data_IF_125405442496
#
_entry.id   IF_125405442496
#
_cell.length_a   1.000
_cell.length_b   1.000
_cell.length_c   1.000
_cell.angle_alpha   90.00
_cell.angle_beta   90.00
_cell.angle_gamma   90.00
#
_symmetry.space_group_name_H-M   'P 1'
#
loop_
_entity.id
_entity.type
_entity.pdbx_description
1 polymer ?
#
# COMPACT_ATOMS: atom_id res chain seq x y z
N UNK A 1 -39.96 1.82 -26.84
CA UNK A 1 -41.14 2.30 -25.90
C UNK A 1 -41.55 0.80 -24.73
N UNK A 2 -41.15 0.78 -23.81
CA UNK A 2 -41.79 -0.06 -22.57
C UNK A 2 -41.01 -1.59 -22.68
N UNK A 3 -39.85 -2.33 -21.86
CA UNK A 3 -40.13 -2.49 -20.13
C UNK A 3 -40.97 -3.95 -19.95
N UNK A 4 -39.81 -4.56 -19.36
CA UNK A 4 -39.68 -5.79 -17.90
C UNK A 4 -41.06 -6.08 -17.74
N UNK A 5 -41.18 -7.54 -17.41
CA UNK A 5 -41.05 -8.29 -15.81
C UNK A 5 -40.95 -9.79 -15.99
N UNK A 6 -40.08 -10.31 -15.56
CA UNK A 6 -39.83 -10.71 -14.23
C UNK A 6 -40.97 -11.49 -13.23
N UNK A 7 -40.98 -12.67 -13.79
CA UNK A 7 -41.84 -13.55 -12.67
C UNK A 7 -40.57 -14.23 -11.42
N UNK A 8 -41.38 -13.96 -10.08
CA UNK A 8 -40.63 -14.72 -9.38
C UNK A 8 -41.49 -15.87 -8.44
N UNK A 9 -40.83 -16.69 -8.43
CA UNK A 9 -41.26 -18.05 -7.77
C UNK A 9 -41.22 -18.23 -6.33
N UNK A 10 -42.57 -18.19 -5.56
CA UNK A 10 -42.25 -17.71 -4.24
C UNK A 10 -42.40 -19.49 -3.27
N UNK A 11 -41.86 -19.92 -2.46
CA UNK A 11 -41.51 -21.26 -1.68
C UNK A 11 -41.59 -20.58 -0.44
N UNK A 12 -42.44 -20.57 0.14
CA UNK A 12 -43.06 -21.00 1.32
C UNK A 12 -42.13 -21.86 2.34
N UNK A 13 -41.42 -21.35 3.42
CA UNK A 13 -41.17 -22.68 4.05
C UNK A 13 -42.34 -21.83 5.76
N UNK A 14 -42.45 -22.51 6.00
CA UNK A 14 -43.80 -22.84 7.10
C UNK A 14 -42.65 -22.67 8.36
N UNK A 15 -42.63 -21.77 9.45
CA UNK A 15 -42.38 -22.09 10.80
C UNK A 15 -43.12 -22.68 12.16
N UNK A 16 -42.65 -24.09 11.97
CA UNK A 16 -43.52 -24.79 12.88
C UNK A 16 -43.08 -24.35 14.75
N UNK A 17 -43.92 -23.89 15.26
CA UNK A 17 -43.91 -23.40 16.45
C UNK A 17 -43.75 -24.77 17.43
N UNK A 18 -42.53 -24.46 18.81
CA UNK A 18 -43.18 -24.97 20.37
C UNK A 18 -42.01 -24.67 20.70
N UNK A 19 -42.63 -24.23 22.27
CA UNK A 19 -42.39 -23.82 23.06
C UNK A 19 -40.92 -23.60 23.89
N UNK A 20 -40.64 -22.32 24.20
CA UNK A 20 -39.63 -21.33 25.07
C UNK A 20 -39.82 -21.95 26.14
N UNK A 21 -39.02 -22.75 26.84
CA UNK A 21 -38.40 -22.35 27.79
C UNK A 21 -37.57 -21.43 28.09
N UNK A 22 -38.03 -20.55 29.23
CA UNK A 22 -37.38 -19.33 29.77
C UNK A 22 -36.75 -19.31 30.32
N UNK A 23 -34.89 -18.74 30.21
CA UNK A 23 -34.65 -19.03 31.06
C UNK A 23 -33.23 -17.90 30.90
N UNK A 24 -32.50 -17.43 32.04
CA UNK A 24 -32.13 -16.04 32.48
C UNK A 24 -31.64 -15.27 31.12
N UNK A 25 -32.13 -14.06 31.49
CA UNK A 25 -31.45 -13.05 30.62
C UNK A 25 -29.63 -12.69 30.83
N UNK A 26 -28.81 -13.00 29.99
CA UNK A 26 -27.70 -12.53 30.14
C UNK A 26 -27.06 -11.19 30.37
N UNK A 27 -26.47 -10.98 31.28
CA UNK A 27 -26.22 -9.49 32.48
C UNK A 27 -27.27 -8.45 31.21
N UNK A 28 -27.58 -7.84 32.36
CA UNK A 28 -28.10 -6.65 31.20
C UNK A 28 -26.42 -5.61 30.83
N UNK A 29 -27.01 -4.62 29.55
CA UNK A 29 -25.69 -4.40 28.68
C UNK A 29 -25.18 -3.18 29.70
N UNK A 30 -24.62 -2.55 30.19
CA UNK A 30 -24.51 -1.08 31.17
C UNK A 30 -24.11 -0.34 30.27
N UNK A 31 -25.26 1.02 30.13
CA UNK A 31 -25.12 1.74 29.16
C UNK A 31 -24.69 3.00 29.48
N UNK A 32 -24.63 3.36 30.76
CA UNK A 32 -23.63 4.05 31.06
C UNK A 32 -21.96 3.58 30.92
N UNK A 33 -21.63 2.86 30.46
CA UNK A 33 -19.97 2.41 30.57
C UNK A 33 -19.96 2.14 28.52
N UNK A 34 -21.26 2.01 28.20
CA UNK A 34 -21.62 1.46 26.65
C UNK A 34 -21.90 2.01 26.17
N UNK A 35 -22.42 3.80 26.04
CA UNK A 35 -23.34 4.61 25.10
C UNK A 35 -23.87 4.32 23.87
N UNK A 36 -22.90 3.45 23.22
CA UNK A 36 -22.93 3.82 21.81
C UNK A 36 -23.97 2.14 21.58
N UNK A 37 -24.16 1.84 22.40
CA UNK A 37 -24.94 0.75 22.48
C UNK A 37 -26.47 0.71 22.67
N UNK A 38 -26.73 2.25 22.72
CA UNK A 38 -28.04 2.92 23.29
C UNK A 38 -28.90 2.26 21.83
N UNK A 39 -30.10 1.96 22.08
CA UNK A 39 -31.58 1.35 20.87
C UNK A 39 -30.81 0.30 19.46
N UNK A 40 -29.53 -0.47 20.16
CA UNK A 40 -29.18 -1.70 19.45
C UNK A 40 -30.09 -3.12 20.41
N UNK A 41 -30.70 -3.34 19.47
CA UNK A 41 -31.15 -4.88 19.91
C UNK A 41 -29.74 -5.75 19.92
N UNK A 42 -29.07 -6.46 20.33
CA UNK A 42 -28.49 -7.06 20.31
C UNK A 42 -29.22 -8.76 20.21
N UNK A 43 -29.32 -9.16 18.95
CA UNK A 43 -29.63 -10.88 19.08
C UNK A 43 -29.50 -11.22 20.50
N UNK A 44 -30.14 -12.68 21.07
CA UNK A 44 -29.55 -13.36 22.22
C UNK A 44 -28.40 -13.68 21.38
N UNK A 45 -27.38 -13.94 22.24
CA UNK A 45 -26.23 -14.74 21.60
C UNK A 45 -26.24 -15.91 21.20
N UNK A 46 -25.69 -16.65 20.45
CA UNK A 46 -25.75 -17.96 20.13
C UNK A 46 -25.39 -18.89 20.52
N UNK A 47 -26.54 -19.62 20.99
CA UNK A 47 -26.57 -20.33 22.32
C UNK A 47 -25.87 -21.70 21.99
N UNK A 48 -25.22 -21.97 20.59
CA UNK A 48 -24.19 -23.28 19.87
C UNK A 48 -22.93 -22.71 20.61
N UNK A 49 -22.25 -24.02 20.59
CA UNK A 49 -21.07 -24.24 21.14
C UNK A 49 -20.24 -23.32 20.12
N UNK A 50 -19.38 -22.50 20.13
CA UNK A 50 -18.95 -21.98 19.21
C UNK A 50 -17.49 -21.31 19.59
N UNK A 51 -16.36 -22.48 19.75
CA UNK A 51 -15.13 -22.38 20.28
C UNK A 51 -13.97 -21.23 19.64
N UNK A 52 -13.46 -20.94 20.58
CA UNK A 52 -12.23 -19.69 19.99
C UNK A 52 -11.38 -20.00 20.05
N UNK A 53 -10.73 -20.14 19.30
CA UNK A 53 -9.07 -21.06 19.24
C UNK A 53 -8.40 -19.37 19.39
N UNK A 54 -6.55 -19.86 19.75
CA UNK A 54 -5.93 -18.43 19.53
C UNK A 54 -4.88 -19.03 17.96
N UNK A 55 -4.55 -17.61 17.83
CA UNK A 55 -3.94 -17.26 16.43
C UNK A 55 -3.08 -16.77 16.95
N UNK A 56 -1.71 -17.44 15.98
CA UNK A 56 -0.65 -16.89 16.18
C UNK A 56 -0.14 -16.24 14.73
N UNK A 57 0.09 -15.36 13.75
CA UNK A 57 0.49 -15.16 13.25
C UNK A 57 2.19 -14.52 13.15
N UNK A 58 3.13 -14.87 12.56
CA UNK A 58 4.32 -14.93 11.73
C UNK A 58 4.75 -14.54 10.52
N UNK A 59 6.53 -14.94 10.08
CA UNK A 59 6.78 -14.94 9.38
C UNK A 59 7.34 -16.46 8.23
N UNK A 60 7.30 -16.89 7.22
CA UNK A 60 7.21 -18.37 6.90
C UNK A 60 8.90 -18.76 7.47
N UNK A 61 9.72 -18.01 7.92
CA UNK A 61 11.03 -18.06 8.62
C UNK A 61 10.34 -18.69 10.40
N UNK A 62 9.36 -18.63 10.79
CA UNK A 62 9.17 -18.12 12.34
C UNK A 62 9.12 -17.20 13.03
N UNK A 63 9.73 -15.86 12.10
CA UNK A 63 9.70 -15.00 13.39
C UNK A 63 8.48 -13.93 13.50
N UNK A 64 8.68 -13.18 14.32
CA UNK A 64 7.49 -11.99 14.68
C UNK A 64 7.80 -11.09 13.05
N UNK A 65 6.08 -10.60 12.74
CA UNK A 65 6.02 -9.96 12.07
C UNK A 65 6.84 -8.11 12.61
N UNK A 66 7.47 -8.01 11.22
CA UNK A 66 7.98 -6.62 12.34
C UNK A 66 6.89 -5.27 11.66
N UNK A 67 7.06 -4.59 13.03
CA UNK A 67 6.17 -3.70 13.22
C UNK A 67 6.17 -2.66 11.74
N UNK A 68 7.32 -2.64 11.19
CA UNK A 68 7.50 -1.87 9.77
C UNK A 68 7.85 -2.29 8.97
N UNK A 69 7.08 -2.48 7.75
CA UNK A 69 6.81 -3.61 6.80
C UNK A 69 7.28 -2.20 5.86
N UNK A 70 7.93 -3.33 4.47
CA UNK A 70 8.20 -2.05 3.30
C UNK A 70 7.07 -2.01 2.17
N UNK A 71 6.53 -0.83 1.71
CA UNK A 71 5.57 -0.44 0.74
C UNK A 71 6.59 -1.75 -0.55
N UNK A 72 5.79 -2.11 -1.31
CA UNK A 72 5.84 -3.10 -2.80
C UNK A 72 6.77 -4.61 -1.86
N UNK A 73 7.45 -4.19 -1.00
CA UNK A 73 7.64 -5.60 -0.44
C UNK A 73 7.16 -6.91 -0.31
N UNK A 74 6.86 -7.97 -1.29
CA UNK A 74 6.06 -8.65 -0.52
C UNK A 74 6.54 -9.50 0.60
N UNK A 75 5.55 -9.88 1.95
CA UNK A 75 5.48 -10.99 3.12
C UNK A 75 5.20 -12.13 2.69
N UNK A 76 5.70 -13.12 2.90
CA UNK A 76 4.85 -14.81 3.63
C UNK A 76 4.52 -14.35 4.86
N UNK A 77 3.15 -14.54 5.26
CA UNK A 77 2.50 -14.61 6.57
C UNK A 77 2.07 -16.17 6.61
N UNK A 78 2.35 -16.43 8.04
CA UNK A 78 1.71 -17.81 8.21
C UNK A 78 0.84 -17.78 9.56
N UNK A 79 -0.35 -18.32 9.23
CA UNK A 79 -1.46 -18.39 10.15
C UNK A 79 -0.51 -20.39 11.42
N UNK A 80 -0.77 -20.06 12.75
CA UNK A 80 -0.67 -20.99 13.48
C UNK A 80 -1.82 -21.11 14.35
N UNK A 81 -2.61 -21.94 14.41
CA UNK A 81 -3.44 -22.12 14.84
C UNK A 81 -4.16 -23.54 15.01
N UNK A 82 -4.71 -23.97 16.21
CA UNK A 82 -5.08 -25.42 16.36
C UNK A 82 -6.32 -25.87 15.17
N UNK A 83 -6.51 -24.95 14.53
CA UNK A 83 -8.22 -24.87 13.70
C UNK A 83 -8.10 -26.02 12.34
N UNK A 84 -6.46 -25.98 12.38
CA UNK A 84 -5.76 -26.67 11.08
C UNK A 84 -5.88 -28.20 11.26
N UNK A 85 -5.87 -28.45 12.55
CA UNK A 85 -5.50 -30.11 13.38
C UNK A 85 -6.57 -31.04 12.88
N UNK A 86 -6.14 -32.03 12.46
CA UNK A 86 -7.23 -32.83 12.36
C UNK A 86 -8.31 -33.18 13.12
N UNK A 87 -7.90 -33.55 14.72
CA UNK A 87 -9.25 -33.26 15.35
C UNK A 87 -9.66 -31.94 15.77
N UNK A 88 -10.97 -31.53 15.73
CA UNK A 88 -11.99 -30.69 16.31
C UNK A 88 -11.75 -30.49 18.22
N UNK A 89 -11.97 -29.02 18.44
CA UNK A 89 -11.39 -28.57 20.26
C UNK A 89 -13.04 -29.59 20.78
N UNK A 90 -12.29 -29.62 21.97
CA UNK A 90 -13.52 -30.85 22.56
C UNK A 90 -14.23 -29.95 24.03
N UNK A 91 -13.57 -28.68 23.79
CA UNK A 91 -14.15 -27.50 24.45
C UNK A 91 -14.48 -26.15 24.07
N UNK A 92 -15.41 -25.17 24.43
CA UNK A 92 -15.61 -24.06 24.01
C UNK A 92 -16.33 -23.59 25.43
N UNK A 93 -15.85 -22.22 25.94
CA UNK A 93 -15.36 -21.82 27.10
C UNK A 93 -15.46 -22.73 28.43
N UNK A 94 -15.89 -22.95 29.41
CA UNK A 94 -15.97 -23.56 30.03
C UNK A 94 -17.60 -25.05 29.88
N UNK A 95 -17.45 -25.32 28.77
CA UNK A 95 -18.29 -26.66 27.92
C UNK A 95 -17.77 -27.10 27.63
N UNK A 96 -17.83 -28.36 27.69
CA UNK A 96 -17.63 -29.47 26.64
C UNK A 96 -18.13 -30.05 25.26
N UNK A 97 -17.85 -30.19 24.15
CA UNK A 97 -18.00 -30.52 23.07
C UNK A 97 -18.60 -31.66 22.93
N UNK A 98 -19.59 -32.65 22.37
CA UNK A 98 -19.79 -33.69 22.51
C UNK A 98 -19.89 -34.56 21.01
N UNK A 99 -18.87 -35.49 21.35
CA UNK A 99 -18.32 -36.13 20.04
C UNK A 99 -18.53 -34.78 18.48
N UNK A 100 -17.32 -33.97 18.71
CA UNK A 100 -16.63 -32.85 18.04
C UNK A 100 -16.47 -33.49 16.29
N UNK A 101 -16.83 -32.94 15.16
CA UNK A 101 -16.28 -33.22 14.40
C UNK A 101 -16.17 -32.23 13.44
N UNK A 102 -14.90 -32.36 12.64
CA UNK A 102 -14.69 -31.21 11.26
C UNK A 102 -15.95 -31.38 9.98
N UNK A 103 -16.85 -30.52 9.79
CA UNK A 103 -17.80 -30.65 8.48
C UNK A 103 -17.68 -30.07 7.42
N UNK A 104 -16.20 -29.20 7.24
CA UNK A 104 -16.02 -28.85 6.13
C UNK A 104 -14.48 -28.71 6.94
N UNK A 105 -13.43 -27.87 5.15
CA UNK A 105 -12.63 -27.28 5.41
C UNK A 105 -12.45 -26.33 5.82
N UNK A 106 -11.30 -25.39 6.28
CA UNK A 106 -11.22 -23.96 7.07
C UNK A 106 -11.23 -23.35 6.02
N UNK A 107 -12.03 -22.17 5.76
CA UNK A 107 -12.11 -20.85 5.64
C UNK A 107 -11.16 -19.91 6.21
N UNK A 108 -9.79 -19.48 5.64
CA UNK A 108 -9.17 -18.52 5.74
C UNK A 108 -8.98 -17.06 5.58
N UNK A 109 -9.33 -15.99 5.43
CA UNK A 109 -9.34 -14.39 5.21
C UNK A 109 -8.35 -13.89 5.65
N UNK A 110 -7.39 -13.02 4.98
CA UNK A 110 -6.34 -12.47 5.44
C UNK A 110 -6.93 -11.01 4.96
N UNK A 111 -6.17 -9.83 5.85
CA UNK A 111 -6.95 -8.06 5.28
C UNK A 111 -5.60 -8.04 5.80
N UNK A 112 -5.35 -6.58 5.17
CA UNK A 112 -4.62 -5.65 5.32
C UNK A 112 -5.34 -4.48 5.91
N UNK A 113 -5.16 -4.01 6.63
CA UNK A 113 -6.33 -2.99 7.41
C UNK A 113 -5.37 -1.81 7.38
N UNK A 114 -5.31 -0.39 7.12
CA UNK A 114 -5.06 1.04 7.00
C UNK A 114 -5.89 1.75 8.11
N UNK A 115 -5.80 2.24 9.10
CA UNK A 115 -6.52 2.98 10.27
C UNK A 115 -6.35 4.54 9.59
N UNK A 116 -5.60 5.04 8.62
CA UNK A 116 -5.62 6.65 8.34
C UNK A 116 -6.63 6.67 7.49
N UNK A 117 -6.63 5.60 6.80
CA UNK A 117 -7.60 5.66 5.09
C UNK A 117 -8.90 4.93 5.70
N UNK A 118 -8.99 4.50 6.72
CA UNK A 118 -10.25 3.70 6.87
C UNK A 118 -10.75 2.81 6.04
N UNK A 119 -9.57 2.52 5.61
CA UNK A 119 -9.81 0.95 4.38
C UNK A 119 -9.17 -0.35 4.59
N UNK A 120 -9.73 -1.32 4.19
CA UNK A 120 -9.32 -2.46 4.13
C UNK A 120 -9.09 -3.06 2.73
N UNK A 121 -8.10 -4.11 2.86
CA UNK A 121 -7.72 -4.90 1.37
C UNK A 121 -7.22 -5.96 1.49
N UNK A 122 -8.63 -6.80 0.89
CA UNK A 122 -8.40 -8.45 0.93
C UNK A 122 -6.74 -8.42 0.18
N UNK A 123 -6.45 -9.65 0.95
CA UNK A 123 -4.56 -10.35 0.70
C UNK A 123 -5.05 -11.17 -0.83
N UNK A 124 -4.01 -11.31 -1.72
CA UNK A 124 -3.83 -11.66 -2.60
C UNK A 124 -3.49 -13.37 -2.44
N UNK A 125 -4.20 -14.17 -3.23
CA UNK A 125 -4.28 -15.95 -2.71
C UNK A 125 -3.57 -15.85 -4.12
N UNK A 126 -2.18 -16.68 -4.18
CA UNK A 126 -1.45 -17.27 -4.80
C UNK A 126 -1.51 -18.92 -5.32
N UNK A 127 -1.60 -19.40 -6.06
CA UNK A 127 -1.91 -20.46 -6.54
C UNK A 127 -0.84 -20.74 -5.92
N UNK A 128 -0.62 -22.39 -4.91
CA UNK A 128 0.57 -23.31 -4.44
C UNK A 128 0.92 -23.19 -3.21
N UNK A 129 0.70 -21.96 -2.40
CA UNK A 129 0.38 -21.92 -1.04
C UNK A 129 -0.10 -22.96 -0.07
N UNK A 130 0.24 -22.81 0.98
CA UNK A 130 -0.84 -23.76 1.74
C UNK A 130 -1.73 -22.74 2.49
N UNK A 131 -2.78 -23.51 2.59
CA UNK A 131 -4.04 -22.53 3.75
C UNK A 131 -3.71 -22.24 4.83
N UNK A 132 -2.77 -22.23 5.44
CA UNK A 132 -2.15 -21.12 6.52
C UNK A 132 -1.76 -20.24 6.40
N UNK A 133 -1.19 -20.01 4.72
CA UNK A 133 -0.15 -18.85 4.05
C UNK A 133 -0.64 -18.14 3.48
N UNK A 134 -0.12 -16.47 2.98
CA UNK A 134 -0.66 -15.06 2.26
C UNK A 134 0.51 -14.91 1.73
N UNK A 135 0.99 -14.21 0.77
CA UNK A 135 1.34 -13.24 0.57
C UNK A 135 1.16 -11.38 0.83
N UNK A 136 1.74 -11.18 1.67
CA UNK A 136 1.18 -9.49 1.46
C UNK A 136 2.14 -8.39 0.76
N UNK A 137 1.35 -7.84 -0.13
CA UNK A 137 2.11 -6.57 -0.56
C UNK A 137 1.56 -5.95 -0.33
N UNK A 138 2.09 -4.66 0.67
CA UNK A 138 2.03 -3.39 1.35
C UNK A 138 1.64 -2.05 0.19
N UNK A 139 0.93 -2.23 -0.58
CA UNK A 139 0.45 -0.89 -1.50
C UNK A 139 0.25 0.23 -1.15
N UNK A 140 0.05 0.46 -0.01
CA UNK A 140 -0.31 1.92 0.42
C UNK A 140 0.37 2.13 2.00
N UNK A 141 1.09 3.12 1.71
CA UNK A 141 1.41 3.70 2.99
C UNK A 141 1.21 4.04 4.19
N UNK A 142 1.16 3.60 5.61
CA UNK A 142 -0.18 4.07 6.83
C UNK A 142 1.14 4.06 7.93
N UNK A 143 0.93 5.27 8.45
CA UNK A 143 1.22 5.33 10.04
C UNK A 143 1.13 4.49 10.57
N UNK A 144 -0.37 4.02 10.56
CA UNK A 144 -1.03 3.16 11.16
C UNK A 144 -1.73 1.85 10.95
N UNK A 145 -1.48 1.02 10.70
CA UNK A 145 -2.28 -0.04 10.60
C UNK A 145 -1.91 -1.18 11.05
N UNK A 146 -2.18 -2.93 10.74
CA UNK A 146 -2.46 -3.89 11.05
C UNK A 146 -2.42 -4.87 9.63
N UNK A 147 -1.52 -6.43 10.05
CA UNK A 147 -2.21 -7.44 9.26
C UNK A 147 -3.09 -8.46 10.08
N UNK A 148 -4.18 -8.52 9.76
CA UNK A 148 -5.16 -9.49 9.86
C UNK A 148 -5.50 -10.67 10.06
N UNK A 149 -5.44 -11.82 10.27
CA UNK A 149 -6.10 -13.28 10.25
C UNK A 149 -7.51 -13.84 10.57
N UNK A 150 -8.63 -13.55 9.99
CA UNK A 150 -9.68 -14.44 10.22
C UNK A 150 -9.64 -15.36 9.41
N UNK A 151 -10.38 -16.86 10.64
CA UNK A 151 -10.57 -17.93 10.24
C UNK A 151 -11.52 -18.87 10.66
N UNK A 152 -12.46 -19.52 9.98
CA UNK A 152 -13.56 -20.12 10.30
C UNK A 152 -13.49 -21.51 10.13
N UNK A 153 -14.02 -22.28 10.70
CA UNK A 153 -14.04 -24.13 10.16
C UNK A 153 -15.72 -24.52 11.30
N UNK A 154 -16.00 -24.97 10.25
CA UNK A 154 -17.77 -25.53 10.07
C UNK A 154 -17.13 -26.83 10.78
N UNK A 155 -17.87 -26.91 12.56
CA UNK A 155 -17.94 -27.75 13.32
C UNK A 155 -19.12 -28.36 13.48
N UNK A 156 -19.55 -29.72 13.62
CA UNK A 156 -20.51 -30.42 13.62
C UNK A 156 -20.17 -31.04 15.28
N UNK A 157 -21.30 -31.52 15.78
CA UNK A 157 -21.32 -32.15 17.31
C UNK A 157 -22.62 -32.64 17.73
N UNK A 158 -22.74 -33.74 18.54
CA UNK A 158 -24.25 -33.93 18.92
C UNK A 158 -24.77 -33.20 19.49
N UNK A 159 -26.04 -33.26 19.68
CA UNK A 159 -26.81 -32.51 20.18
C UNK A 159 -27.68 -33.05 21.35
N UNK A 160 -28.03 -32.13 22.88
CA UNK A 160 -28.47 -33.00 23.96
C UNK A 160 -29.94 -33.98 23.41
N UNK A 161 -30.70 -33.89 22.51
CA UNK A 161 -31.71 -34.75 22.41
C UNK A 161 -31.18 -35.52 21.41
N UNK A 162 -31.36 -36.97 21.93
CA UNK A 162 -30.92 -38.27 21.31
C UNK A 162 -31.12 -37.75 19.68
N UNK A 163 -30.47 -38.57 19.06
CA UNK A 163 -29.88 -38.66 17.45
C UNK A 163 -30.21 -37.70 16.72
N UNK A 164 -29.56 -36.16 17.32
CA UNK A 164 -29.54 -34.94 16.34
C UNK A 164 -28.55 -34.60 16.18
N UNK A 165 -27.64 -33.57 15.43
CA UNK A 165 -26.59 -33.14 15.50
C UNK A 165 -26.92 -31.50 15.19
N UNK A 166 -25.96 -30.82 16.33
CA UNK A 166 -25.49 -29.29 15.88
C UNK A 166 -24.34 -28.87 15.10
N UNK A 167 -24.69 -27.59 14.07
CA UNK A 167 -23.85 -27.34 13.24
C UNK A 167 -23.29 -26.15 13.82
N UNK A 168 -22.12 -25.36 14.34
CA UNK A 168 -21.91 -24.46 14.13
C UNK A 168 -20.19 -23.71 13.79
N UNK A 169 -19.48 -22.77 14.36
CA UNK A 169 -18.29 -22.50 13.63
C UNK A 169 -17.06 -22.43 14.94
N UNK A 170 -16.12 -23.27 14.55
CA UNK A 170 -14.86 -22.67 15.31
C UNK A 170 -14.14 -21.67 15.12
N UNK A 171 -13.88 -20.51 15.43
CA UNK A 171 -13.31 -19.34 15.33
C UNK A 171 -12.06 -19.53 15.71
N UNK A 172 -11.26 -18.41 15.01
CA UNK A 172 -9.66 -18.18 15.53
C UNK A 172 -9.53 -16.62 14.42
N UNK A 173 -8.83 -15.86 15.25
CA UNK A 173 -8.52 -14.78 14.65
C UNK A 173 -7.30 -13.69 15.56
N UNK A 174 -6.73 -13.32 14.65
CA UNK A 174 -5.40 -12.72 15.17
C UNK A 174 -4.95 -11.44 14.79
N UNK A 175 -4.13 -10.48 14.84
CA UNK A 175 -3.76 -8.92 14.51
C UNK A 175 -2.17 -8.76 14.69
N UNK A 176 -1.75 -8.30 14.46
CA UNK A 176 -0.39 -7.66 14.17
C UNK A 176 -0.24 -6.43 13.35
N UNK A 177 -0.16 -5.41 14.36
CA UNK A 177 0.05 -3.89 14.50
C UNK A 177 1.43 -3.42 13.52
N UNK A 178 1.08 -2.86 12.26
CA UNK A 178 2.07 -2.52 11.60
C UNK A 178 2.15 -1.24 11.04
N UNK A 179 3.03 -0.70 10.04
CA UNK A 179 3.39 0.88 9.95
C UNK A 179 4.00 0.13 8.47
N UNK A 180 3.76 0.87 6.90
CA UNK A 180 4.43 0.66 6.00
C UNK A 180 4.75 2.05 5.62
N UNK A 181 6.00 1.71 5.40
CA UNK A 181 7.00 2.99 4.39
C UNK A 181 6.94 2.71 3.46
N UNK A 182 7.01 3.96 2.65
CA UNK A 182 7.24 4.36 1.17
C UNK A 182 8.77 4.67 1.26
N UNK A 183 8.81 3.46 0.38
CA UNK A 183 10.93 3.57 -0.12
C UNK A 183 11.07 4.29 -1.51
N UNK A 184 10.27 4.86 -1.90
CA UNK A 184 9.77 5.47 -3.32
C UNK A 184 10.22 6.38 -2.96
N UNK A 185 11.75 7.18 -3.85
CA UNK A 185 11.99 8.33 -4.29
C UNK A 185 11.33 9.38 -4.82
N UNK A 186 11.35 10.45 -4.72
CA UNK A 186 10.40 11.63 -5.00
C UNK A 186 10.59 11.70 -6.38
N UNK A 187 9.19 11.93 -7.24
CA UNK A 187 9.28 12.17 -8.69
C UNK A 187 9.31 13.98 -9.06
N UNK A 188 10.26 14.22 -8.99
CA UNK A 188 10.40 15.70 -9.14
C UNK A 188 11.37 15.92 -10.61
N UNK A 189 10.89 16.92 -11.23
CA UNK A 189 11.51 16.98 -12.50
C UNK A 189 11.46 19.32 -12.35
N UNK A 190 12.05 19.40 -13.51
CA UNK A 190 12.39 21.20 -13.86
C UNK A 190 11.35 21.66 -15.10
N UNK A 191 10.59 22.86 -14.61
CA UNK A 191 10.43 23.68 -15.76
C UNK A 191 11.26 25.03 -16.36
N UNK A 192 12.02 24.99 -17.29
CA UNK A 192 13.41 25.74 -17.85
C UNK A 192 12.88 26.38 -18.74
N UNK A 193 12.76 27.87 -18.50
CA UNK A 193 12.32 29.14 -20.01
C UNK A 193 13.41 29.65 -20.16
N UNK A 194 14.15 30.11 -20.84
CA UNK A 194 14.97 30.43 -21.60
C UNK A 194 14.28 31.88 -22.10
N UNK A 195 14.78 33.35 -20.88
CA UNK A 195 14.50 34.82 -21.58
C UNK A 195 14.63 34.71 -23.12
N UNK A 196 12.88 35.36 -23.60
CA UNK A 196 12.98 35.50 -24.67
C UNK A 196 13.60 34.48 -26.12
N UNK A 197 13.42 33.06 -25.05
CA UNK A 197 14.05 31.91 -26.24
C UNK A 197 12.40 30.87 -25.89
N UNK A 198 13.43 29.56 -25.88
CA UNK A 198 12.60 28.16 -26.06
C UNK A 198 12.29 27.62 -24.41
N UNK A 199 11.08 27.27 -24.07
CA UNK A 199 10.91 26.71 -23.01
C UNK A 199 11.12 25.03 -22.47
N UNK A 200 10.62 24.39 -22.05
CA UNK A 200 10.67 22.99 -21.69
C UNK A 200 10.52 22.43 -20.35
N UNK A 201 10.55 21.32 -20.16
CA UNK A 201 10.51 20.47 -19.09
C UNK A 201 10.83 19.05 -18.86
N UNK A 202 11.08 18.82 -17.87
CA UNK A 202 11.72 17.42 -17.61
C UNK A 202 11.16 16.40 -16.91
N UNK A 203 10.41 15.63 -16.14
CA UNK A 203 9.66 15.26 -15.36
C UNK A 203 10.39 13.49 -15.14
N UNK A 204 10.41 12.75 -14.47
CA UNK A 204 10.68 11.61 -13.87
C UNK A 204 9.03 10.62 -14.07
N UNK A 205 9.06 9.70 -13.79
CA UNK A 205 7.83 8.76 -13.37
C UNK A 205 8.42 7.30 -13.46
N UNK A 206 7.42 6.81 -12.23
CA UNK A 206 8.24 5.01 -11.77
C UNK A 206 7.44 4.51 -13.26
N UNK A 207 8.48 3.79 -13.02
CA UNK A 207 7.90 2.72 -14.47
C UNK A 207 8.42 1.47 -14.43
N UNK A 208 7.98 0.11 -14.44
CA UNK A 208 6.59 0.55 -14.15
C UNK A 208 6.20 0.65 -12.71
N UNK A 209 5.06 1.38 -12.48
CA UNK A 209 4.14 1.53 -11.40
C UNK A 209 4.39 0.53 -10.18
N UNK A 210 4.51 0.93 -9.24
CA UNK A 210 4.44 -0.36 -8.30
C UNK A 210 5.24 -1.09 -8.15
N UNK A 211 6.37 -1.15 -8.16
CA UNK A 211 7.40 -2.68 -8.97
C UNK A 211 7.84 -3.07 -8.13
N UNK A 212 8.00 -4.39 -7.66
CA UNK A 212 9.21 -5.19 -6.62
C UNK A 212 9.77 -5.87 -7.94
N UNK A 213 11.20 -6.32 -7.40
CA UNK A 213 12.14 -5.87 -6.00
C UNK A 213 12.77 -4.63 -6.77
N UNK A 214 13.61 -3.88 -5.93
CA UNK A 214 14.40 -2.80 -5.93
C UNK A 214 15.73 -3.23 -7.15
N UNK A 215 16.33 -2.05 -7.29
CA UNK A 215 16.51 -0.63 -7.51
C UNK A 215 14.96 -0.52 -8.16
N UNK A 216 14.20 0.66 -7.79
CA UNK A 216 12.61 1.31 -8.72
C UNK A 216 13.62 1.70 -9.82
N UNK A 217 12.49 1.82 -10.98
CA UNK A 217 13.13 2.46 -12.57
C UNK A 217 11.73 3.34 -12.45
N UNK A 218 12.67 4.86 -13.30
CA UNK A 218 11.99 5.75 -13.80
C UNK A 218 11.99 6.01 -15.27
N UNK A 219 11.21 6.43 -15.71
CA UNK A 219 11.05 6.72 -17.35
C UNK A 219 11.46 8.38 -17.39
N UNK A 220 11.85 9.68 -17.58
CA UNK A 220 12.42 10.42 -17.62
C UNK A 220 11.42 11.45 -19.12
N UNK A 221 10.13 12.09 -19.01
CA UNK A 221 9.68 12.76 -19.78
C UNK A 221 10.31 14.01 -20.20
N UNK A 222 10.76 14.52 -21.63
CA UNK A 222 11.09 16.07 -21.91
C UNK A 222 9.94 16.17 -23.11
N UNK A 223 9.86 17.49 -22.70
CA UNK A 223 8.59 18.11 -23.41
C UNK A 223 8.88 19.74 -23.55
N UNK A 224 8.80 20.35 -24.93
CA UNK A 224 8.88 21.14 -25.37
C UNK A 224 9.85 21.77 -25.91
N UNK A 225 9.61 23.03 -26.50
CA UNK A 225 10.53 23.58 -27.97
C UNK A 225 12.22 23.54 -27.70
N UNK A 226 12.76 23.27 -26.10
CA UNK A 226 14.09 23.51 -25.45
C UNK A 226 14.40 22.44 -25.96
N UNK A 227 13.69 21.25 -25.68
CA UNK A 227 14.00 19.52 -26.05
C UNK A 227 14.14 19.61 -27.51
N UNK A 228 13.36 20.26 -28.57
CA UNK A 228 12.62 19.98 -29.82
C UNK A 228 11.57 18.99 -29.76
N UNK A 229 10.91 18.76 -28.25
CA UNK A 229 9.88 18.08 -28.09
C UNK A 229 8.54 18.62 -28.27
N UNK A 230 7.88 19.27 -29.18
CA UNK A 230 6.55 20.03 -29.45
C UNK A 230 5.84 18.93 -29.23
N UNK A 231 5.55 18.44 -30.36
CA UNK A 231 4.32 17.43 -30.71
C UNK A 231 4.16 15.96 -30.47
N UNK A 232 5.69 15.30 -29.64
CA UNK A 232 6.04 14.44 -28.98
C UNK A 232 6.94 15.05 -27.96
N UNK A 233 6.87 13.67 -26.77
CA UNK A 233 7.45 13.87 -25.99
C UNK A 233 8.92 12.69 -26.10
N UNK A 234 10.18 13.24 -25.69
CA UNK A 234 11.36 12.84 -25.77
C UNK A 234 11.41 11.75 -24.26
N UNK A 235 11.41 10.31 -24.07
CA UNK A 235 11.32 9.47 -23.12
C UNK A 235 12.48 8.84 -23.22
N UNK A 236 13.61 8.75 -22.34
CA UNK A 236 14.46 8.81 -21.34
C UNK A 236 14.39 7.30 -20.39
N UNK A 237 14.03 6.12 -21.24
CA UNK A 237 13.65 5.00 -20.28
C UNK A 237 14.35 4.22 -19.47
N UNK A 238 14.11 3.99 -17.94
CA UNK A 238 15.11 2.70 -17.76
C UNK A 238 15.80 3.60 -16.98
N UNK A 239 15.69 4.66 -16.01
CA UNK A 239 16.96 4.96 -15.34
C UNK A 239 16.76 4.64 -13.89
N UNK A 240 17.81 4.39 -13.12
CA UNK A 240 17.42 3.86 -11.87
C UNK A 240 17.18 5.10 -10.95
N UNK A 241 15.92 4.79 -10.18
CA UNK A 241 15.07 6.22 -9.44
C UNK A 241 15.76 6.03 -8.05
N UNK A 242 16.40 7.30 -7.96
CA UNK A 242 17.24 7.58 -6.39
C UNK A 242 18.20 8.48 -6.60
N UNK A 243 19.31 8.95 -6.29
CA UNK A 243 19.90 9.42 -5.80
C UNK A 243 21.21 9.92 -7.28
N UNK A 244 20.78 9.32 -7.92
CA UNK A 244 21.97 8.93 -9.36
C UNK A 244 21.32 8.93 -10.81
N UNK A 245 20.03 9.56 -10.81
CA UNK A 245 19.29 9.54 -12.02
C UNK A 245 20.18 10.23 -13.20
N UNK A 246 21.64 10.02 -13.82
CA UNK A 246 22.17 10.46 -14.87
C UNK A 246 21.34 10.94 -15.88
N UNK A 247 21.17 11.47 -17.25
CA UNK A 247 20.73 11.36 -18.43
C UNK A 247 21.87 11.86 -19.46
N UNK A 248 21.75 10.99 -20.20
CA UNK A 248 23.03 10.70 -21.05
C UNK A 248 22.92 12.30 -22.13
N UNK A 249 24.11 12.87 -22.37
CA UNK A 249 24.04 13.70 -23.45
C UNK A 249 23.90 13.75 -24.95
N UNK A 250 23.66 12.51 -24.89
CA UNK A 250 23.65 11.77 -27.08
C UNK A 250 22.22 11.86 -26.24
N UNK A 251 21.20 11.15 -25.64
CA UNK A 251 19.87 11.02 -25.53
C UNK A 251 19.29 12.51 -25.49
N UNK A 252 19.36 13.29 -25.03
CA UNK A 252 18.61 14.88 -24.93
C UNK A 252 19.65 15.30 -23.47
N UNK A 253 19.36 17.17 -24.05
CA UNK A 253 20.53 18.15 -23.09
C UNK A 253 19.76 19.37 -23.35
N UNK A 254 19.90 19.84 -22.60
CA UNK A 254 19.65 21.84 -22.19
C UNK A 254 20.13 22.35 -23.16
N UNK A 255 20.34 22.84 -24.22
CA UNK A 255 21.12 23.76 -25.16
C UNK A 255 20.50 25.11 -25.12
N UNK A 256 21.63 25.81 -24.79
CA UNK A 256 21.60 27.10 -24.34
C UNK A 256 22.50 28.11 -25.25
N UNK A 257 22.88 29.33 -24.92
CA UNK A 257 23.63 30.41 -25.07
C UNK A 257 24.38 30.23 -23.99
N UNK A 258 25.80 31.43 -24.49
CA UNK A 258 26.59 31.19 -23.35
C UNK A 258 26.21 32.33 -22.33
N UNK A 259 25.41 33.60 -22.83
CA UNK A 259 24.14 34.46 -22.23
C UNK A 259 22.85 34.57 -22.16
N UNK A 260 22.99 33.41 -22.14
CA UNK A 260 20.91 33.26 -21.71
C UNK A 260 20.71 33.12 -20.30
N UNK A 261 19.72 34.00 -20.22
CA UNK A 261 19.05 33.77 -18.41
C UNK A 261 17.78 32.72 -18.52
N UNK A 262 17.96 31.95 -17.59
CA UNK A 262 16.99 30.67 -17.30
C UNK A 262 16.29 31.21 -16.31
N UNK A 263 15.00 30.70 -16.51
CA UNK A 263 14.24 30.71 -15.27
C UNK A 263 13.87 29.43 -14.94
N UNK A 264 13.91 28.39 -13.98
CA UNK A 264 13.77 27.54 -13.46
C UNK A 264 12.84 27.26 -12.48
N UNK A 265 11.65 26.71 -12.29
CA UNK A 265 10.77 26.13 -11.57
C UNK A 265 10.74 24.98 -11.53
N UNK A 266 10.36 24.35 -10.30
CA UNK A 266 10.53 22.53 -9.96
C UNK A 266 9.22 22.28 -9.89
N UNK A 267 9.06 20.95 -10.63
CA UNK A 267 8.06 20.22 -11.05
C UNK A 267 8.02 19.57 -10.29
N UNK A 268 6.93 19.23 -9.00
CA UNK A 268 6.71 18.91 -7.73
C UNK A 268 6.43 17.07 -7.91
N UNK A 269 5.62 17.00 -9.17
CA UNK A 269 4.93 15.72 -9.23
C UNK A 269 3.49 15.44 -8.17
N UNK A 270 2.85 14.56 -8.03
CA UNK A 270 1.93 13.78 -7.53
C UNK A 270 2.93 13.09 -5.99
N UNK A 271 3.54 14.23 -5.32
CA UNK A 271 4.83 13.79 -4.34
C UNK A 271 3.81 14.76 -2.96
N UNK A 272 3.10 14.29 -2.09
CA UNK A 272 1.89 14.81 -1.53
C UNK A 272 3.19 14.46 -0.05
N UNK A 273 4.27 14.16 -0.18
CA UNK A 273 5.33 13.69 0.87
C UNK A 273 6.60 14.92 0.54
N UNK A 274 6.52 15.75 -0.72
CA UNK A 274 7.77 16.14 -0.71
C UNK A 274 8.08 17.29 -0.02
N UNK A 275 9.42 17.41 0.73
CA UNK A 275 10.07 17.99 1.88
C UNK A 275 10.50 19.50 0.77
N UNK A 276 9.83 20.56 0.54
CA UNK A 276 10.18 21.44 0.25
C UNK A 276 11.54 22.24 0.51
N UNK A 277 11.55 22.25 2.09
CA UNK A 277 12.46 22.87 2.81
C UNK A 277 14.35 22.05 2.48
N UNK A 278 13.90 21.13 1.64
CA UNK A 278 15.30 20.31 1.39
C UNK A 278 15.37 19.30 -0.32
N UNK A 279 14.25 20.50 -1.16
CA UNK A 279 14.42 20.65 -2.46
C UNK A 279 15.69 21.72 -3.05
N UNK A 280 16.68 20.98 -3.89
CA UNK A 280 17.63 21.82 -4.33
C UNK A 280 17.76 21.53 -5.65
N UNK A 281 17.65 22.79 -6.51
CA UNK A 281 17.51 23.22 -8.02
C UNK A 281 18.90 24.20 -8.46
N UNK A 282 19.18 23.98 -9.60
CA UNK A 282 20.44 24.68 -10.32
C UNK A 282 21.21 24.26 -11.30
N UNK A 283 22.76 24.66 -11.69
CA UNK A 283 23.81 24.05 -12.56
C UNK A 283 24.93 23.85 -11.96
N UNK A 284 25.26 22.16 -11.90
CA UNK A 284 26.58 22.05 -11.17
C UNK A 284 27.32 21.25 -12.05
N UNK A 285 29.03 20.99 -11.76
CA UNK A 285 29.85 20.89 -12.17
C UNK A 285 29.99 19.29 -12.95
N UNK A 286 29.30 18.61 -12.06
CA UNK A 286 29.58 16.68 -12.42
C UNK A 286 27.94 15.99 -12.00
N UNK A 287 27.74 15.18 -12.71
CA UNK A 287 26.83 14.30 -12.22
C UNK A 287 27.41 13.08 -11.18
N UNK A 288 26.46 12.25 -11.01
CA UNK A 288 27.13 10.98 -10.29
C UNK A 288 27.31 11.31 -8.83
N UNK A 289 26.40 11.75 -8.26
CA UNK A 289 26.30 12.09 -6.92
C UNK A 289 26.21 12.90 -5.82
N UNK A 290 26.17 13.74 -5.48
CA UNK A 290 25.64 14.47 -4.27
C UNK A 290 26.77 15.84 -5.59
N UNK A 291 25.45 16.89 -5.92
CA UNK A 291 25.42 18.20 -7.10
C UNK A 291 26.45 19.07 -6.20
N UNK A 292 27.59 19.41 -7.20
CA UNK A 292 28.40 20.63 -6.85
C UNK A 292 27.90 21.75 -7.76
N UNK A 293 26.78 22.75 -6.80
CA UNK A 293 26.74 23.80 -7.58
C UNK A 293 27.58 24.63 -7.79
N UNK A 294 27.42 25.29 -9.29
CA UNK A 294 27.94 26.39 -9.77
C UNK A 294 27.00 28.00 -9.93
N UNK A 295 27.29 28.61 -9.10
CA UNK A 295 26.46 29.79 -8.72
C UNK A 295 25.54 29.32 -7.93
N UNK A 296 24.11 30.17 -7.82
CA UNK A 296 23.44 29.88 -6.32
C UNK A 296 22.09 29.18 -6.75
N UNK A 297 21.85 28.57 -6.00
CA UNK A 297 20.91 27.28 -5.29
C UNK A 297 19.34 27.70 -4.99
N UNK A 298 18.40 27.30 -5.77
CA UNK A 298 17.15 27.64 -5.80
C UNK A 298 16.53 28.91 -6.04
N UNK A 299 17.59 29.70 -7.37
CA UNK A 299 17.28 30.81 -7.44
C UNK A 299 16.42 30.51 -8.81
N UNK A 300 15.33 30.62 -9.08
CA UNK A 300 13.70 30.94 -10.12
C UNK A 300 14.99 31.30 -11.18
N UNK A 301 16.05 32.80 -11.37
CA UNK A 301 16.01 32.96 -12.09
C UNK A 301 18.30 32.75 -12.03
N UNK A 302 18.50 32.14 -13.04
CA UNK A 302 19.95 31.98 -13.00
C UNK A 302 20.58 32.93 -14.58
N UNK A 303 21.47 33.87 -14.33
CA UNK A 303 22.13 34.63 -15.57
C UNK A 303 23.43 33.62 -15.79
N UNK A 304 23.63 32.96 -17.23
CA UNK A 304 24.60 32.26 -17.05
C UNK A 304 26.03 33.16 -17.45
N UNK A 305 26.13 34.30 -17.79
CA UNK A 305 26.91 35.28 -18.27
C UNK A 305 27.57 35.85 -17.31
N UNK A 306 27.02 35.91 -15.63
CA UNK A 306 27.54 35.81 -14.66
C UNK A 306 28.41 34.67 -13.83
N UNK A 307 28.39 33.08 -14.53
CA UNK A 307 28.52 32.07 -13.82
C UNK A 307 30.18 31.48 -14.44
N UNK A 308 30.83 31.29 -13.83
CA UNK A 308 32.11 30.41 -14.27
C UNK A 308 31.33 29.08 -14.83
N UNK A 309 30.97 29.23 -15.97
CA UNK A 309 30.56 27.64 -16.55
C UNK A 309 31.61 26.39 -16.58
N UNK A 310 31.65 25.39 -16.33
CA UNK A 310 32.59 23.92 -16.09
C UNK A 310 32.32 23.62 -17.45
N UNK A 311 33.02 22.91 -18.15
CA UNK A 311 32.97 22.47 -19.72
C UNK A 311 31.70 21.64 -19.81
N UNK A 312 31.39 20.44 -18.85
CA UNK A 312 30.36 19.64 -19.37
C UNK A 312 29.07 19.74 -17.92
N UNK A 313 28.89 21.04 -17.64
CA UNK A 313 28.00 21.12 -16.72
C UNK A 313 26.18 20.77 -16.70
N UNK A 314 25.70 20.87 -16.05
CA UNK A 314 24.01 19.93 -15.34
C UNK A 314 23.65 20.77 -14.91
N UNK A 315 22.36 20.83 -15.20
CA UNK A 315 21.16 21.29 -14.66
C UNK A 315 20.70 19.99 -13.88
N UNK A 316 20.61 20.45 -12.72
CA UNK A 316 20.08 19.56 -11.49
C UNK A 316 19.15 19.26 -10.77
N UNK A 317 18.32 18.48 -10.33
CA UNK A 317 17.52 18.57 -9.07
C UNK A 317 17.59 17.74 -8.05
N UNK A 318 17.52 17.95 -7.10
CA UNK A 318 17.86 17.04 -5.75
C UNK A 318 16.91 17.57 -4.64
N UNK A 319 16.04 16.45 -4.54
CA UNK A 319 14.72 16.58 -3.87
C UNK A 319 14.96 15.38 -2.81
N UNK A 320 14.20 15.14 -1.39
CA UNK A 320 14.14 14.59 -0.29
C UNK A 320 12.70 14.52 -0.10
N UNK A 321 12.02 13.58 0.33
CA UNK A 321 10.36 13.65 0.86
C UNK A 321 10.48 13.58 2.29
N UNK A 322 9.65 13.51 3.15
CA UNK A 322 9.06 13.81 4.61
C UNK A 322 9.68 12.31 5.54
N UNK A 323 10.11 11.39 4.47
CA UNK A 323 10.07 10.00 4.84
C UNK A 323 12.35 10.03 5.03
N UNK A 324 12.73 10.88 3.99
CA UNK A 324 13.84 10.35 4.01
C UNK A 324 14.31 10.01 2.23
N UNK A 325 13.56 9.45 1.58
CA UNK A 325 13.92 8.88 0.43
C UNK A 325 14.12 9.95 -0.70
N UNK A 326 15.58 10.35 -1.26
CA UNK A 326 16.22 10.99 -2.43
C UNK A 326 16.31 10.92 -3.41
N UNK A 327 15.75 11.78 -4.12
CA UNK A 327 16.06 11.61 -5.90
C UNK A 327 17.22 12.90 -6.49
N UNK A 328 18.03 12.39 -7.19
CA UNK A 328 18.90 13.51 -7.58
C UNK A 328 19.12 13.25 -9.11
N UNK A 329 18.55 14.06 -9.87
CA UNK A 329 18.62 14.01 -11.05
C UNK A 329 19.15 15.20 -11.87
N UNK A 330 20.47 14.36 -13.30
CA UNK A 330 21.58 15.30 -13.96
C UNK A 330 20.78 15.30 -15.07
N UNK A 331 20.69 16.38 -15.77
CA UNK A 331 20.11 17.01 -17.14
C UNK A 331 21.57 17.07 -17.95
N UNK A 332 22.38 16.78 -18.72
CA UNK A 332 23.50 17.64 -19.79
C UNK A 332 22.51 19.09 -19.81
N UNK A 333 24.04 20.08 -19.68
CA UNK A 333 23.74 21.43 -19.90
C UNK A 333 25.03 21.64 -21.05
N UNK A 334 24.44 21.97 -22.48
CA UNK A 334 25.31 22.58 -23.55
C UNK A 334 24.83 23.83 -23.53
N UNK A 335 26.15 24.33 -23.14
CA UNK A 335 26.26 25.82 -23.69
C UNK A 335 26.66 26.37 -24.59
N UNK A 336 26.27 26.91 -25.55
CA UNK A 336 26.96 26.98 -26.71
C UNK A 336 27.79 29.21 -27.20
#
# INVERSE_FOLDING_TARGET
MNKIKAVAFAAVVMFGSMVSAQEPSGAPVNLEKTPWLKGVELSPYPTDLTPTLPLAIYLENGEAIPATVTEDIPIVLVADTAIFDNDPPTHANDQEIPNPRWDASTAVSWYFVDWEKNKNFNASTTQGLAANQMVVIPTTPTGKGSVTCHMARRLRYDAPEPGRSKVSYANSSGARDVRVIDITPPLCGLEINVENGKSGSFWPVEFPADKYPLPKTANVYFGGNLFDAVDKEIVVEGLELGANMVVNAEQVAVNVAADAKLTIKVIGGDNYKLDNAKVKFGICTAAGGEPIPVGPINEETIDLASLEIPENPYVYIDATDTTGNRQVMFVPLKVK
#
